data_IF_610614498033
#
_entry.id   IF_610614498033
#
_cell.length_a   1.000
_cell.length_b   1.000
_cell.length_c   1.000
_cell.angle_alpha   90.00
_cell.angle_beta   90.00
_cell.angle_gamma   90.00
#
_symmetry.space_group_name_H-M   'P 1'
#
loop_
_entity.id
_entity.type
_entity.pdbx_description
1 polymer ?
#
# COMPACT_ATOMS: atom_id res chain seq x y z
N UNK A 1 8.29 2.41 16.57
CA UNK A 1 9.00 4.30 16.53
C UNK A 1 7.85 4.60 17.48
N UNK A 2 8.75 5.63 17.85
CA UNK A 2 8.37 6.66 19.06
C UNK A 2 6.70 7.66 18.70
N UNK A 3 5.45 7.85 19.58
CA UNK A 3 4.47 8.42 19.06
C UNK A 3 4.32 9.72 18.45
N UNK A 4 5.55 10.65 19.00
CA UNK A 4 6.10 11.82 18.56
C UNK A 4 6.10 11.58 16.57
N UNK A 5 6.92 10.39 16.13
CA UNK A 5 7.65 10.84 15.29
C UNK A 5 6.16 9.92 14.04
N UNK A 6 5.24 9.38 14.60
CA UNK A 6 4.28 8.69 13.79
C UNK A 6 3.20 10.05 13.50
N UNK A 7 3.22 11.34 14.78
CA UNK A 7 2.27 12.03 14.30
C UNK A 7 3.01 12.65 13.30
N UNK A 8 4.12 13.32 12.98
CA UNK A 8 4.89 13.89 11.62
C UNK A 8 4.74 13.54 10.73
N UNK A 9 5.10 11.90 10.79
CA UNK A 9 4.99 11.55 9.11
C UNK A 9 2.76 11.46 9.11
N UNK A 10 1.75 11.40 10.03
CA UNK A 10 1.03 11.36 9.51
C UNK A 10 0.21 12.70 9.00
N UNK A 11 1.09 13.59 9.96
CA UNK A 11 0.66 15.24 9.21
C UNK A 11 1.66 15.07 7.18
N UNK A 12 2.15 15.02 7.24
CA UNK A 12 2.86 14.88 5.53
C UNK A 12 2.09 13.93 5.03
N UNK A 13 1.40 12.51 5.06
CA UNK A 13 0.97 11.42 4.58
C UNK A 13 -0.24 12.57 4.44
N UNK A 14 -1.12 13.10 5.05
CA UNK A 14 -2.49 13.62 5.15
C UNK A 14 -2.17 14.97 4.40
N UNK A 15 -1.05 15.77 4.38
CA UNK A 15 -1.44 16.93 3.30
C UNK A 15 -1.29 16.72 1.81
N UNK A 16 -0.34 15.60 1.66
CA UNK A 16 0.15 15.12 0.37
C UNK A 16 -1.08 14.28 -0.23
N UNK A 17 -1.77 13.74 0.50
CA UNK A 17 -2.84 13.29 0.20
C UNK A 17 -4.21 14.32 -0.40
N UNK A 18 -4.14 15.24 0.68
CA UNK A 18 -5.41 15.95 0.69
C UNK A 18 -5.06 16.91 -0.85
N UNK A 19 -3.77 17.77 -1.05
CA UNK A 19 -3.19 18.00 -2.53
C UNK A 19 -3.03 17.36 -3.36
N UNK A 20 -2.98 16.24 -3.35
CA UNK A 20 -3.38 15.16 -4.61
C UNK A 20 -4.82 15.31 -5.02
N UNK A 21 -5.96 14.55 -3.58
CA UNK A 21 -7.12 14.75 -4.17
C UNK A 21 -7.71 15.83 -4.23
N UNK A 22 -7.57 16.34 -3.74
CA UNK A 22 -8.60 17.92 -3.64
C UNK A 22 -8.10 18.78 -4.45
N UNK A 23 -7.20 18.72 -5.43
CA UNK A 23 -6.37 19.89 -6.39
C UNK A 23 -6.23 18.85 -7.80
N UNK A 24 -6.76 17.80 -7.91
CA UNK A 24 -6.83 16.70 -8.66
C UNK A 24 -6.72 17.67 -10.48
N UNK A 25 -7.16 18.80 -11.06
CA UNK A 25 -6.42 19.72 -12.15
C UNK A 25 -5.12 19.99 -11.92
N UNK A 26 -4.35 20.63 -10.87
CA UNK A 26 -3.08 20.53 -10.42
C UNK A 26 -2.30 19.24 -10.60
N UNK A 27 -2.75 18.41 -10.10
CA UNK A 27 -2.00 17.36 -10.23
C UNK A 27 -2.75 16.23 -11.77
N UNK A 28 -3.21 16.46 -12.67
CA UNK A 28 -3.39 15.79 -13.61
C UNK A 28 -2.40 14.92 -14.31
N UNK A 29 -1.21 15.57 -14.68
CA UNK A 29 0.00 14.22 -14.73
C UNK A 29 -0.36 13.08 -13.90
N UNK A 30 -0.12 13.34 -12.32
CA UNK A 30 0.11 12.11 -11.55
C UNK A 30 -1.15 11.38 -11.40
N UNK A 31 -2.41 11.74 -11.40
CA UNK A 31 -3.79 11.29 -11.89
C UNK A 31 -3.95 10.25 -12.97
N UNK A 32 -3.24 10.68 -14.32
CA UNK A 32 -3.52 9.84 -15.19
C UNK A 32 -1.59 8.59 -15.00
N UNK A 33 -0.76 8.87 -14.29
CA UNK A 33 0.25 7.73 -13.96
C UNK A 33 -0.29 7.11 -13.48
N UNK A 34 -1.27 7.12 -12.62
CA UNK A 34 -1.82 5.97 -11.16
C UNK A 34 -2.63 5.40 -12.10
N UNK A 35 -3.57 6.00 -12.78
CA UNK A 35 -4.68 5.55 -13.99
C UNK A 35 -3.87 4.33 -14.91
N UNK A 36 -2.40 4.56 -15.18
CA UNK A 36 -2.41 3.14 -15.80
C UNK A 36 -2.06 2.04 -14.85
N UNK A 37 -1.85 2.51 -13.64
CA UNK A 37 -1.96 1.35 -12.48
C UNK A 37 -3.54 0.81 -12.12
N UNK A 38 -4.47 1.28 -12.52
CA UNK A 38 -6.01 1.17 -12.41
C UNK A 38 -6.02 2.03 -10.88
N UNK A 39 -5.74 2.44 -10.45
CA UNK A 39 -5.79 3.01 -9.51
C UNK A 39 -6.55 4.10 -10.00
N UNK A 40 -8.16 4.46 -8.75
CA UNK A 40 -8.88 5.31 -9.54
C UNK A 40 -9.31 6.35 -8.09
N UNK A 41 -10.05 7.35 -8.32
CA UNK A 41 -10.55 8.26 -7.22
C UNK A 41 -10.73 7.38 -5.82
N UNK A 42 -11.30 6.56 -5.73
CA UNK A 42 -11.49 5.87 -4.75
C UNK A 42 -11.21 4.77 -4.04
N UNK A 43 -9.59 4.38 -4.69
CA UNK A 43 -8.19 4.04 -4.01
C UNK A 43 -7.73 5.11 -3.87
N UNK A 44 -7.28 6.27 -4.31
CA UNK A 44 -6.17 7.36 -3.54
C UNK A 44 -6.99 7.85 -2.52
N UNK A 45 -8.36 7.62 -2.30
CA UNK A 45 -9.01 8.12 -1.15
C UNK A 45 -8.96 7.19 0.26
N UNK A 46 -9.46 5.92 -0.30
CA UNK A 46 -9.06 4.59 0.31
C UNK A 46 -8.07 4.05 0.86
N UNK A 47 -6.56 4.31 0.23
CA UNK A 47 -5.58 4.05 0.95
C UNK A 47 -4.91 5.01 1.26
N UNK A 48 -5.13 6.40 0.98
CA UNK A 48 -4.75 7.50 1.70
C UNK A 48 -3.19 7.89 0.59
N UNK A 49 -3.35 7.98 -0.58
CA UNK A 49 -2.41 7.70 -1.65
C UNK A 49 -1.78 9.28 -1.69
N UNK A 50 -0.75 9.71 -1.66
CA UNK A 50 -0.47 11.14 -1.78
C UNK A 50 0.80 10.98 -2.87
N UNK A 51 1.28 12.52 -3.32
CA UNK A 51 2.20 12.80 -3.89
C UNK A 51 3.12 14.16 -3.36
N UNK A 52 4.21 14.13 -3.23
CA UNK A 52 4.95 15.28 -2.99
C UNK A 52 5.22 15.99 -4.36
N UNK A 53 4.94 17.28 -4.20
CA UNK A 53 5.36 17.99 -5.32
C UNK A 53 6.75 18.78 -5.59
N UNK A 54 7.41 19.27 -6.80
CA UNK A 54 8.63 19.82 -6.41
C UNK A 54 8.69 21.26 -5.64
N UNK A 55 7.75 21.45 -5.61
CA UNK A 55 7.59 23.50 -4.81
C UNK A 55 7.60 22.98 -3.17
N UNK A 56 8.07 22.25 -2.45
CA UNK A 56 8.03 21.56 -0.80
C UNK A 56 6.60 21.86 -0.67
N UNK A 57 5.77 21.54 -0.68
CA UNK A 57 4.21 21.92 0.03
C UNK A 57 4.27 21.53 1.57
N UNK A 58 5.03 20.91 1.77
CA UNK A 58 5.27 20.89 3.66
C UNK A 58 5.89 21.59 4.07
N UNK A 59 7.11 22.18 3.60
CA UNK A 59 7.86 23.26 4.01
C UNK A 59 6.69 24.81 3.68
N UNK A 60 6.05 25.02 2.74
CA UNK A 60 5.33 25.99 2.54
C UNK A 60 4.23 25.98 3.56
N UNK A 61 3.39 24.98 3.66
CA UNK A 61 1.88 24.65 4.63
C UNK A 61 2.90 25.46 5.88
N UNK A 62 3.65 24.49 6.50
CA UNK A 62 3.98 24.81 7.70
C UNK A 62 4.97 25.50 8.17
N UNK A 63 5.32 26.17 7.61
CA UNK A 63 6.50 27.30 7.41
C UNK A 63 6.12 28.59 8.84
N UNK A 64 5.77 28.55 9.33
CA UNK A 64 5.59 29.15 10.35
C UNK A 64 5.18 28.88 11.55
N UNK A 65 4.92 27.28 11.92
CA UNK A 65 5.49 26.30 12.68
C UNK A 65 6.48 25.73 12.63
N UNK A 66 7.43 25.16 11.46
CA UNK A 66 8.85 25.34 11.00
C UNK A 66 9.75 26.11 11.93
N UNK A 67 9.70 27.53 11.75
CA UNK A 67 10.40 28.76 12.48
C UNK A 67 9.81 29.16 14.02
N UNK A 68 8.78 29.19 14.34
CA UNK A 68 7.77 28.58 15.63
C UNK A 68 8.45 28.00 16.81
N UNK A 69 9.02 26.89 16.11
CA UNK A 69 8.98 25.09 16.59
C UNK A 69 10.37 24.96 15.90
N UNK A 70 11.96 24.99 16.90
CA UNK A 70 13.12 24.32 16.27
C UNK A 70 13.14 23.05 16.23
N UNK A 71 12.54 22.42 17.29
CA UNK A 71 12.65 21.03 17.51
C UNK A 71 11.75 20.00 16.56
N UNK A 72 10.53 20.46 16.09
CA UNK A 72 9.49 20.42 15.01
C UNK A 72 10.56 20.46 14.06
N UNK A 73 11.14 21.38 13.15
CA UNK A 73 12.06 21.54 12.69
C UNK A 73 13.26 19.98 12.20
N UNK A 74 13.93 20.04 13.22
CA UNK A 74 14.62 19.06 13.92
C UNK A 74 14.34 17.52 13.74
N UNK A 75 13.13 17.12 13.77
CA UNK A 75 12.69 15.80 14.33
C UNK A 75 12.35 15.54 12.54
N UNK A 76 11.92 16.28 11.91
CA UNK A 76 11.45 16.47 10.54
C UNK A 76 12.54 16.30 9.74
N UNK A 77 14.07 17.07 9.91
CA UNK A 77 14.69 16.24 9.47
C UNK A 77 15.56 15.06 9.78
N UNK A 78 15.79 15.08 10.74
CA UNK A 78 15.85 13.17 11.39
C UNK A 78 15.27 12.51 10.79
N UNK A 79 13.60 12.55 10.32
CA UNK A 79 12.84 11.18 9.83
C UNK A 79 12.95 11.38 8.64
N UNK A 80 13.83 12.53 7.88
CA UNK A 80 14.09 11.92 6.31
C UNK A 80 12.53 12.87 5.91
N UNK A 81 12.29 13.48 6.16
CA UNK A 81 10.75 14.55 5.60
C UNK A 81 10.97 15.53 5.24
N UNK A 82 12.53 16.77 5.71
CA UNK A 82 12.76 17.15 5.29
C UNK A 82 14.27 17.47 4.76
N UNK A 83 14.95 18.35 3.86
CA UNK A 83 16.29 18.08 3.99
C UNK A 83 17.12 19.20 3.46
N UNK A 84 18.51 19.88 4.08
CA UNK A 84 18.92 20.72 4.00
C UNK A 84 19.51 20.99 2.49
N UNK A 85 19.54 22.17 1.73
CA UNK A 85 19.78 23.04 0.48
C UNK A 85 20.93 24.00 1.07
N UNK A 86 21.51 24.33 0.09
CA UNK A 86 21.77 25.57 -0.08
C UNK A 86 21.13 27.18 -0.31
N UNK A 87 19.96 26.85 -0.84
CA UNK A 87 18.50 27.61 -0.84
C UNK A 87 17.70 27.27 0.06
N UNK A 88 18.02 26.61 1.53
CA UNK A 88 17.77 26.82 2.84
C UNK A 88 16.63 25.22 2.58
N UNK A 89 16.00 25.33 3.34
CA UNK A 89 14.93 24.07 3.81
C UNK A 89 13.69 23.58 2.85
N UNK A 90 13.99 22.53 2.28
CA UNK A 90 13.21 21.83 1.46
C UNK A 90 12.60 20.29 1.91
N UNK A 91 11.25 19.84 1.40
CA UNK A 91 10.80 18.60 1.20
C UNK A 91 11.52 17.31 0.61
N UNK A 92 12.24 16.76 1.60
CA UNK A 92 12.76 15.75 1.25
C UNK A 92 12.21 14.55 0.16
N UNK A 93 10.97 14.53 0.01
CA UNK A 93 10.29 13.58 -0.76
C UNK A 93 9.80 14.11 -2.41
N UNK A 94 10.47 15.41 -3.12
CA UNK A 94 9.76 16.11 -4.00
C UNK A 94 9.53 15.01 -4.86
N UNK A 95 8.89 14.93 -6.19
CA UNK A 95 8.75 13.91 -6.92
C UNK A 95 8.45 12.85 -6.78
N UNK A 96 7.70 12.41 -5.53
CA UNK A 96 7.16 11.33 -4.97
C UNK A 96 6.22 10.70 -4.83
N UNK A 97 5.59 9.54 -4.87
CA UNK A 97 4.12 9.09 -4.58
C UNK A 97 4.15 8.60 -3.23
N UNK A 98 3.54 8.59 -1.94
CA UNK A 98 3.57 7.57 -1.08
C UNK A 98 2.11 6.64 -0.72
N UNK A 99 2.79 5.62 -0.55
CA UNK A 99 1.36 5.01 -0.65
C UNK A 99 1.54 4.15 1.00
N UNK A 100 0.51 4.96 1.98
CA UNK A 100 1.03 4.95 3.32
C UNK A 100 0.78 3.23 4.04
N UNK A 101 1.33 2.68 5.05
CA UNK A 101 0.84 1.25 5.42
C UNK A 101 0.27 1.09 6.77
N UNK A 102 -0.66 1.13 6.81
CA UNK A 102 -1.35 0.83 8.21
C UNK A 102 -1.56 -0.49 8.72
N UNK A 103 -2.04 -0.32 10.05
CA UNK A 103 -2.10 -1.58 10.76
C UNK A 103 -3.64 -1.82 10.70
N UNK A 104 -3.92 -2.73 11.49
CA UNK A 104 -5.61 -2.96 11.36
C UNK A 104 -6.32 -2.34 12.55
N UNK A 105 -5.63 -1.21 12.74
CA UNK A 105 -6.26 -0.11 13.85
C UNK A 105 -5.83 1.11 13.20
N UNK A 106 -5.74 0.98 12.04
CA UNK A 106 -5.79 1.88 11.63
C UNK A 106 -4.06 2.70 11.76
N UNK A 107 -3.44 2.79 12.47
CA UNK A 107 -2.05 3.38 12.91
C UNK A 107 -1.12 3.48 11.84
N UNK A 108 -0.68 4.20 11.20
CA UNK A 108 0.44 4.31 10.38
C UNK A 108 2.01 3.52 10.90
N UNK A 109 2.62 2.63 10.19
CA UNK A 109 3.53 2.28 10.60
C UNK A 109 5.18 2.24 9.86
N UNK A 110 4.25 2.73 8.26
CA UNK A 110 5.54 2.50 7.21
C UNK A 110 4.80 3.50 6.07
N UNK A 111 5.55 3.89 4.93
CA UNK A 111 5.47 4.54 3.95
C UNK A 111 6.11 3.48 2.73
N UNK A 112 5.32 3.03 2.02
CA UNK A 112 6.42 2.92 0.37
C UNK A 112 5.78 4.20 -0.40
N UNK A 113 7.28 4.55 -0.86
CA UNK A 113 7.42 5.26 -1.96
C UNK A 113 8.03 5.15 -3.21
N UNK A 114 7.11 5.74 -3.92
CA UNK A 114 7.53 5.36 -5.35
C UNK A 114 8.44 7.03 -6.20
N UNK A 115 9.24 6.90 -6.57
CA UNK A 115 10.37 7.82 -7.43
C UNK A 115 10.43 7.58 -8.85
N UNK A 116 9.30 7.91 -9.62
CA UNK A 116 9.19 8.08 -10.79
C UNK A 116 10.71 7.66 -11.33
N UNK A 117 11.63 8.12 -11.28
CA UNK A 117 12.91 7.52 -12.14
C UNK A 117 14.02 6.64 -11.16
N UNK A 118 13.95 6.35 -9.77
CA UNK A 118 14.58 5.47 -9.09
C UNK A 118 13.79 4.70 -8.47
N UNK A 119 12.16 4.28 -8.90
CA UNK A 119 11.38 2.90 -8.41
C UNK A 119 10.87 2.83 -6.98
N UNK A 120 10.15 2.08 -6.56
CA UNK A 120 10.48 1.59 -4.86
C UNK A 120 11.71 2.28 -4.00
N UNK A 121 10.60 2.65 -2.88
CA UNK A 121 11.73 2.37 -1.27
C UNK A 121 10.96 2.42 -0.43
N UNK A 122 11.24 1.77 0.77
CA UNK A 122 10.87 2.03 1.87
C UNK A 122 11.12 3.34 2.85
N UNK A 123 9.99 4.01 3.51
CA UNK A 123 10.98 4.95 4.16
C UNK A 123 11.12 4.85 5.66
N UNK A 124 10.67 3.24 5.80
CA UNK A 124 11.57 2.58 6.63
C UNK A 124 11.73 1.53 6.73
N UNK A 125 12.99 1.01 6.05
CA UNK A 125 13.58 -0.15 5.36
C UNK A 125 13.34 -1.32 6.93
N UNK A 126 13.60 -0.75 7.97
CA UNK A 126 14.05 -1.32 8.86
C UNK A 126 13.00 -2.54 9.70
N UNK A 127 11.38 -1.26 9.35
CA UNK A 127 10.24 -2.29 10.02
C UNK A 127 10.42 -3.60 9.37
N UNK A 128 10.10 -4.58 10.04
CA UNK A 128 9.86 -5.87 9.37
C UNK A 128 8.16 -6.09 8.91
N UNK A 129 7.17 -5.57 9.01
CA UNK A 129 6.69 -5.93 8.82
C UNK A 129 5.76 -5.43 7.35
N UNK A 130 6.78 -4.15 6.76
CA UNK A 130 6.13 -3.33 5.58
C UNK A 130 4.96 -3.83 4.93
N UNK A 131 3.69 -4.10 5.40
CA UNK A 131 2.72 -4.73 4.30
C UNK A 131 1.79 -3.54 4.13
N UNK A 132 1.17 -3.89 2.97
CA UNK A 132 -0.03 -2.40 2.00
C UNK A 132 -1.15 -3.31 2.33
N UNK A 133 -1.85 -2.48 2.66
CA UNK A 133 -3.40 -2.67 2.57
C UNK A 133 -3.77 -3.30 3.37
N UNK A 134 -3.52 -3.93 4.34
CA UNK A 134 -3.96 -4.33 5.79
C UNK A 134 -4.82 -4.32 6.33
N UNK A 135 -4.91 -2.92 6.75
CA UNK A 135 -6.24 -2.32 7.32
C UNK A 135 -7.31 -2.46 6.15
N UNK A 136 -7.54 -1.98 5.23
CA UNK A 136 -8.55 -2.64 4.13
C UNK A 136 -9.31 -3.77 4.02
N UNK A 137 -7.96 -4.80 4.00
CA UNK A 137 -8.15 -6.50 3.73
C UNK A 137 -9.06 -7.01 5.46
N UNK A 138 -8.38 -6.41 6.24
CA UNK A 138 -8.67 -7.01 7.46
C UNK A 138 -10.71 -7.16 7.42
N UNK A 139 -11.33 -6.70 7.26
CA UNK A 139 -12.84 -7.25 6.96
C UNK A 139 -12.77 -8.07 6.36
N UNK A 140 -12.40 -8.42 4.91
CA UNK A 140 -12.51 -9.64 4.38
C UNK A 140 -12.08 -10.50 4.44
N UNK A 141 -10.65 -10.77 6.03
CA UNK A 141 -10.34 -11.85 5.94
C UNK A 141 -10.58 -12.69 7.19
N UNK A 142 -11.95 -12.00 7.83
CA UNK A 142 -12.72 -12.93 8.60
C UNK A 142 -13.50 -13.32 8.05
N UNK A 143 -14.21 -12.49 6.62
CA UNK A 143 -15.29 -12.95 5.91
C UNK A 143 -15.08 -14.08 4.99
N UNK A 144 -14.13 -14.26 4.68
CA UNK A 144 -13.69 -15.16 3.28
C UNK A 144 -12.56 -16.10 3.79
N UNK A 145 -11.77 -16.03 5.21
CA UNK A 145 -10.84 -16.59 5.65
C UNK A 145 -10.20 -17.37 5.14
N UNK A 146 -9.85 -16.18 3.48
CA UNK A 146 -8.59 -16.30 2.76
C UNK A 146 -7.58 -14.80 2.63
N UNK A 147 -6.37 -15.26 2.25
CA UNK A 147 -5.37 -13.95 1.70
C UNK A 147 -4.78 -13.94 0.81
N UNK A 148 -4.59 -13.10 0.14
CA UNK A 148 -3.97 -13.31 -1.33
C UNK A 148 -2.96 -12.41 -0.53
N UNK A 149 -1.04 -12.94 -1.22
CA UNK A 149 -0.07 -12.14 -0.81
C UNK A 149 0.42 -11.81 -1.94
N UNK A 150 0.40 -10.52 -2.88
CA UNK A 150 1.19 -10.11 -3.93
C UNK A 150 2.65 -8.81 -3.88
N UNK A 151 3.12 -9.28 -4.57
CA UNK A 151 4.99 -8.90 -4.61
C UNK A 151 4.89 -7.51 -4.41
N UNK A 152 3.79 -6.39 -5.53
CA UNK A 152 4.20 -5.35 -5.57
C UNK A 152 2.85 -4.43 -5.71
N UNK A 153 2.77 -3.00 -5.54
CA UNK A 153 1.29 -2.33 -5.21
C UNK A 153 0.76 -2.44 -6.26
N UNK A 154 2.19 -2.45 -7.75
CA UNK A 154 0.96 -1.79 -9.00
C UNK A 154 -0.21 -3.32 -9.68
N UNK A 155 0.38 -4.28 -9.28
CA UNK A 155 -0.11 -5.65 -9.19
C UNK A 155 -1.18 -5.57 -8.17
N UNK A 156 -1.23 -4.84 -7.46
CA UNK A 156 -2.48 -5.50 -6.11
C UNK A 156 -3.58 -4.22 -6.51
N UNK A 157 -3.65 -3.10 -7.21
CA UNK A 157 -4.46 -2.17 -7.51
C UNK A 157 -5.57 -2.82 -9.12
N UNK A 158 -4.38 -3.86 -10.24
CA UNK A 158 -4.71 -4.36 -11.02
C UNK A 158 -5.85 -5.23 -10.83
N UNK A 159 -4.97 -6.35 -9.64
CA UNK A 159 -5.76 -7.13 -8.72
C UNK A 159 -7.18 -7.51 -8.31
N UNK A 160 -7.21 -6.22 -7.33
CA UNK A 160 -7.97 -5.50 -6.54
C UNK A 160 -9.46 -5.07 -7.91
N UNK A 161 -9.03 -4.41 -8.97
CA UNK A 161 -9.94 -4.24 -9.91
C UNK A 161 -10.46 -4.85 -10.59
N UNK A 162 -9.87 -6.59 -10.83
CA UNK A 162 -10.67 -7.41 -10.91
C UNK A 162 -11.39 -8.44 -10.35
N UNK A 163 -11.08 -8.26 -8.98
CA UNK A 163 -11.82 -9.19 -8.10
C UNK A 163 -12.79 -7.81 -7.41
N UNK A 164 -13.18 -7.23 -7.75
CA UNK A 164 -13.71 -5.70 -7.36
C UNK A 164 -15.40 -6.63 -7.28
N UNK A 165 -15.98 -7.23 -8.22
CA UNK A 165 -17.26 -7.08 -8.35
C UNK A 165 -17.72 -8.50 -7.07
N UNK A 166 -16.86 -8.85 -6.31
CA UNK A 166 -17.14 -9.37 -5.35
C UNK A 166 -17.42 -8.29 -4.14
N UNK A 167 -17.12 -7.43 -3.90
CA UNK A 167 -17.28 -6.49 -3.18
C UNK A 167 -16.09 -6.85 -1.84
N UNK A 168 -14.98 -7.46 -2.26
CA UNK A 168 -14.22 -7.96 -0.71
C UNK A 168 -12.68 -7.90 -1.91
N UNK A 169 -11.89 -7.71 -1.00
CA UNK A 169 -10.43 -7.48 -1.15
C UNK A 169 -9.89 -8.54 -0.05
N UNK A 170 -9.16 -9.64 -0.06
CA UNK A 170 -8.18 -10.41 0.82
C UNK A 170 -6.80 -9.84 0.45
N UNK A 171 -6.69 -8.80 -0.13
CA UNK A 171 -5.13 -8.95 -0.89
C UNK A 171 -4.64 -8.20 0.10
N UNK A 172 -3.37 -8.46 -0.06
CA UNK A 172 -2.10 -7.40 0.72
C UNK A 172 -0.82 -7.45 -0.26
N UNK A 173 -0.05 -6.64 -0.07
CA UNK A 173 1.44 -6.68 -0.57
C UNK A 173 2.96 -6.86 0.31
N UNK A 174 3.28 -7.64 -0.11
CA UNK A 174 4.06 -7.90 0.77
C UNK A 174 5.76 -7.26 0.83
N UNK A 175 6.16 -6.12 1.10
CA UNK A 175 6.88 -4.90 0.28
C UNK A 175 8.48 -5.53 0.80
N UNK A 176 8.74 -7.00 1.61
CA UNK A 176 10.00 -7.10 1.55
C UNK A 176 10.27 -8.93 1.65
N UNK A 177 9.27 -9.19 0.75
CA UNK A 177 8.85 -10.96 0.90
C UNK A 177 8.09 -11.22 2.27
N UNK A 178 7.60 -12.45 2.19
CA UNK A 178 6.52 -12.83 3.39
C UNK A 178 7.88 -13.15 4.31
N UNK A 179 7.45 -12.97 5.30
CA UNK A 179 8.03 -13.78 6.60
C UNK A 179 6.78 -13.84 7.92
N UNK A 180 7.34 -14.19 8.68
CA UNK A 180 6.93 -14.93 9.56
C UNK A 180 6.05 -14.22 10.27
N UNK A 181 6.48 -13.15 11.09
CA UNK A 181 5.33 -12.03 11.75
C UNK A 181 4.35 -11.90 10.72
N UNK A 182 4.13 -11.57 9.30
CA UNK A 182 3.06 -11.32 8.37
C UNK A 182 2.12 -12.98 8.44
N UNK A 183 2.49 -13.80 8.36
CA UNK A 183 1.90 -15.19 9.11
C UNK A 183 1.19 -15.52 10.10
N UNK A 184 2.00 -15.05 11.00
CA UNK A 184 1.48 -15.03 12.78
C UNK A 184 0.22 -14.00 12.64
N UNK A 185 0.49 -12.72 11.78
CA UNK A 185 -0.84 -11.74 12.03
C UNK A 185 -2.08 -12.01 11.17
N UNK A 186 -1.50 -12.54 10.15
CA UNK A 186 -2.84 -12.83 9.13
C UNK A 186 -3.90 -14.32 9.89
N UNK A 187 -3.25 -15.26 11.02
CA UNK A 187 -3.98 -16.45 11.68
C UNK A 187 -4.37 -15.52 12.72
N UNK A 188 -3.90 -14.59 13.52
CA UNK A 188 -4.61 -13.98 14.21
C UNK A 188 -5.89 -12.92 14.02
N UNK A 189 -6.03 -12.93 12.82
CA UNK A 189 -6.61 -12.02 11.68
C UNK A 189 -8.17 -13.45 11.49
N UNK A 190 -7.87 -14.51 11.95
CA UNK A 190 -8.87 -15.27 10.92
C UNK A 190 -8.50 -16.17 10.05
N UNK A 191 -7.27 -15.79 9.00
CA UNK A 191 -7.35 -16.22 8.16
C UNK A 191 -7.39 -17.78 7.98
N UNK A 192 -7.03 -18.98 6.99
CA UNK A 192 -7.57 -20.08 7.25
C UNK A 192 -6.46 -20.43 5.85
N UNK A 193 -6.84 -19.46 4.92
CA UNK A 193 -6.23 -20.02 3.42
C UNK A 193 -5.03 -18.74 3.12
N UNK A 194 -3.93 -19.35 2.72
CA UNK A 194 -3.02 -17.95 1.78
C UNK A 194 -2.77 -18.85 0.66
N UNK A 195 -2.58 -17.62 -0.42
CA UNK A 195 -2.36 -17.62 -1.59
C UNK A 195 -0.93 -16.80 -2.08
N UNK A 196 0.12 -17.17 -1.97
CA UNK A 196 1.02 -16.42 -2.13
C UNK A 196 0.98 -16.68 -4.04
N UNK A 197 1.71 -15.16 -4.41
CA UNK A 197 1.75 -15.13 -5.75
C UNK A 197 2.87 -14.33 -6.13
N UNK A 198 4.09 -15.16 -6.89
CA UNK A 198 5.83 -14.68 -7.25
C UNK A 198 6.23 -14.77 -5.84
N UNK A 199 5.97 -14.84 -4.74
CA UNK A 199 6.70 -14.87 -3.88
C UNK A 199 7.38 -15.96 -3.08
N UNK A 200 8.06 -16.50 -2.25
CA UNK A 200 8.28 -17.60 -1.16
C UNK A 200 7.63 -17.44 0.16
N UNK A 201 7.27 -18.76 0.73
CA UNK A 201 6.89 -18.52 2.15
C UNK A 201 7.98 -19.39 2.82
N UNK A 202 8.60 -18.61 3.98
CA UNK A 202 9.31 -19.29 4.33
C UNK A 202 8.99 -20.60 5.31
N UNK A 203 9.65 -21.89 5.78
CA UNK A 203 9.78 -22.71 6.39
C UNK A 203 8.56 -22.63 8.01
N UNK A 204 7.66 -22.47 8.34
CA UNK A 204 7.16 -22.30 9.19
C UNK A 204 6.16 -23.44 10.15
N UNK A 205 6.05 -24.04 11.00
CA UNK A 205 4.94 -24.70 11.71
C UNK A 205 3.70 -23.43 12.07
N UNK A 206 2.98 -23.35 10.98
CA UNK A 206 1.51 -22.65 10.48
C UNK A 206 0.42 -23.70 10.41
N UNK A 207 -0.33 -23.63 10.98
CA UNK A 207 -1.93 -24.15 11.04
C UNK A 207 -2.61 -24.05 9.75
N UNK A 208 -1.96 -22.51 9.04
CA UNK A 208 -2.93 -21.89 7.57
C UNK A 208 -2.29 -22.94 6.52
N UNK A 209 -3.19 -23.30 5.37
CA UNK A 209 -3.23 -23.72 4.36
C UNK A 209 -2.70 -22.76 3.27
N UNK A 210 -1.33 -23.06 2.77
CA UNK A 210 -0.16 -21.92 2.36
C UNK A 210 0.18 -22.58 1.16
N UNK A 211 -0.52 -21.90 -0.63
CA UNK A 211 -0.24 -22.47 -1.73
C UNK A 211 0.19 -21.43 -2.60
N UNK A 212 1.51 -21.75 -2.93
CA UNK A 212 2.33 -20.56 -3.40
C UNK A 212 2.39 -20.78 -4.94
N UNK A 213 1.83 -19.76 -5.66
CA UNK A 213 2.03 -19.97 -7.11
C UNK A 213 3.03 -19.10 -7.63
N UNK A 214 4.13 -19.48 -8.74
CA UNK A 214 4.57 -19.02 -9.52
C UNK A 214 4.18 -17.54 -10.50
N UNK A 215 5.42 -17.08 -10.53
CA UNK A 215 4.22 -15.74 -11.62
C UNK A 215 4.11 -16.38 -13.02
N UNK A 216 2.67 -15.79 -13.58
CA UNK A 216 2.63 -15.94 -14.76
C UNK A 216 2.23 -15.49 -16.04
N UNK A 217 3.50 -13.79 -15.33
CA UNK A 217 3.36 -13.25 -16.21
C UNK A 217 2.60 -11.80 -16.43
N UNK A 218 1.26 -12.23 -15.91
CA UNK A 218 0.53 -10.94 -16.14
C UNK A 218 -0.70 -11.31 -14.90
N UNK A 219 -1.48 -10.20 -14.16
CA UNK A 219 -2.21 -10.34 -13.02
C UNK A 219 -3.43 -11.00 -13.28
N UNK A 220 -3.96 -11.21 -14.67
CA UNK A 220 -4.75 -12.05 -14.78
C UNK A 220 -4.48 -13.48 -14.77
N UNK A 221 -3.70 -13.93 -15.51
CA UNK A 221 -2.80 -15.55 -15.49
C UNK A 221 -2.65 -15.69 -14.09
N UNK A 222 -2.29 -14.72 -13.24
CA UNK A 222 -1.50 -15.02 -11.76
C UNK A 222 -3.55 -15.70 -11.22
N UNK A 223 -4.17 -14.84 -10.91
CA UNK A 223 -5.34 -14.76 -10.61
C UNK A 223 -5.98 -15.97 -11.11
N UNK A 224 -6.48 -16.12 -12.24
CA UNK A 224 -6.71 -18.02 -12.99
C UNK A 224 -6.22 -18.96 -12.68
N UNK A 225 -4.50 -18.75 -12.20
CA UNK A 225 -4.11 -19.64 -11.96
C UNK A 225 -4.55 -19.97 -10.19
N UNK A 226 -4.57 -19.10 -9.72
CA UNK A 226 -5.54 -19.42 -8.05
C UNK A 226 -6.70 -20.16 -8.10
N UNK A 227 -7.44 -19.20 -8.81
CA UNK A 227 -9.07 -19.98 -8.89
C UNK A 227 -9.10 -21.09 -8.30
N UNK A 228 -8.59 -22.42 -9.01
CA UNK A 228 -9.16 -23.66 -8.22
C UNK A 228 -8.79 -24.40 -7.09
N UNK A 229 -7.46 -23.33 -6.84
CA UNK A 229 -7.36 -23.64 -5.20
C UNK A 229 -7.95 -23.05 -4.10
N UNK A 230 -8.93 -21.86 -4.33
CA UNK A 230 -9.93 -21.40 -3.49
C UNK A 230 -10.80 -22.02 -2.86
N UNK A 231 -10.69 -21.98 -1.60
CA UNK A 231 -11.19 -22.88 -0.98
C UNK A 231 -12.81 -22.46 -0.06
N UNK A 232 -12.50 -21.14 -0.14
CA UNK A 232 -14.30 -20.55 -0.33
C UNK A 232 -14.96 -20.49 -1.25
N UNK A 233 -15.64 -21.81 -2.10
CA UNK A 233 -16.78 -21.61 -3.50
C UNK A 233 -16.65 -20.24 -3.73
N UNK A 234 -17.64 -19.86 -2.90
CA UNK A 234 -18.67 -18.69 -2.97
C UNK A 234 -17.81 -17.44 -3.67
N UNK A 235 -16.63 -17.47 -2.92
CA UNK A 235 -15.64 -16.16 -3.32
C UNK A 235 -15.06 -16.37 -4.79
N UNK A 236 -15.16 -17.61 -4.99
CA UNK A 236 -14.21 -18.05 -6.36
C UNK A 236 -15.33 -18.00 -7.26
N UNK A 237 -16.95 -18.50 -6.71
CA UNK A 237 -17.82 -17.70 -8.17
C UNK A 237 -18.10 -16.53 -8.19
N UNK A 238 -17.96 -15.82 -7.28
CA UNK A 238 -18.05 -14.43 -7.63
C UNK A 238 -16.65 -13.83 -8.48
N UNK A 239 -15.77 -14.22 -8.06
CA UNK A 239 -14.57 -13.78 -9.26
C UNK A 239 -14.82 -14.31 -10.36
N UNK A 240 -15.44 -15.52 -10.80
CA UNK A 240 -15.41 -16.17 -11.97
C UNK A 240 -16.93 -15.09 -12.37
N UNK A 241 -17.29 -15.23 -11.91
CA UNK A 241 -18.72 -14.09 -12.79
C UNK A 241 -18.38 -12.74 -12.61
N UNK A 242 -17.51 -12.35 -12.12
CA UNK A 242 -17.09 -10.81 -12.32
C UNK A 242 -16.14 -11.21 -13.62
N UNK A 243 -15.13 -11.92 -14.08
CA UNK A 243 -14.58 -11.97 -15.02
C UNK A 243 -15.17 -12.37 -16.85
N UNK A 244 -16.32 -13.00 -16.31
CA UNK A 244 -17.50 -13.17 -17.54
C UNK A 244 -17.89 -11.83 -17.97
N UNK A 245 -18.45 -11.38 -16.65
CA UNK A 245 -19.11 -9.94 -16.91
C UNK A 245 -18.00 -8.87 -17.54
N UNK A 246 -17.11 -9.07 -17.54
CA UNK A 246 -15.86 -8.19 -18.10
C UNK A 246 -15.43 -8.44 -19.32
N UNK A 247 -15.97 -9.52 -19.82
CA UNK A 247 -15.38 -10.27 -21.32
C UNK A 247 -14.27 -10.45 -21.58
N UNK A 248 -13.67 -10.57 -19.68
CA UNK A 248 -12.34 -11.12 -19.78
C UNK A 248 -12.18 -13.21 -19.88
N UNK A 249 -12.27 -13.50 -20.92
CA UNK A 249 -12.00 -14.96 -20.73
C UNK A 249 -10.54 -15.31 -21.12
#
# INVERSE_FOLDING_TARGET
MEQKRLKLLNMAVNLYHDLLYKNKQDYLSQWEFLAKWKIEQLDIRKFKIGYCSPNSPFVKYYAESLEKYPILKKECLSLGLLSESQEGIKDALIDTFLFPCFDEQGNLFNIAIYELKKGWKLFFPEEPLAVFGLKQATYSFSDCGLAFLLPDIKDFFVFQNLIFPTGINPSIVCLKGINNLILEKLELLGVKQIIAIAQEIPPLETDLETIVLPDKGSVLANLKAALPYLANQRFRRLIEVGLEIKNIG
#
